data_IF_804625392987
#
_entry.id   IF_804625392987
#
_cell.length_a   1.000
_cell.length_b   1.000
_cell.length_c   1.000
_cell.angle_alpha   90.00
_cell.angle_beta   90.00
_cell.angle_gamma   90.00
#
_symmetry.space_group_name_H-M   'P 1'
#
loop_
_entity.id
_entity.type
_entity.pdbx_description
1 polymer ?
#
# COMPACT_ATOMS: atom_id res chain seq x y z
N UNK A 1 -17.41 1.75 -1.54
CA UNK A 1 -16.21 3.21 -2.13
C UNK A 1 -15.23 2.36 -2.09
N UNK A 2 -14.03 2.69 -2.86
CA UNK A 2 -12.89 2.10 -3.23
C UNK A 2 -11.60 3.47 -3.26
N UNK A 3 -10.53 3.30 -2.43
CA UNK A 3 -9.44 3.91 -1.83
C UNK A 3 -8.06 2.93 -2.42
N UNK A 4 -6.97 3.57 -2.93
CA UNK A 4 -6.16 3.43 -3.24
C UNK A 4 -5.09 3.93 -2.24
N UNK A 5 -4.37 2.99 -1.79
CA UNK A 5 -2.83 2.98 -0.73
C UNK A 5 -1.40 2.93 -1.14
N UNK A 6 -1.06 3.98 -1.85
CA UNK A 6 0.29 3.70 -2.41
C UNK A 6 1.59 4.27 -1.49
N UNK A 7 1.62 5.91 -0.90
CA UNK A 7 2.37 6.24 -0.40
C UNK A 7 2.49 6.38 1.30
N UNK A 8 3.63 6.29 1.78
CA UNK A 8 3.47 6.42 2.84
C UNK A 8 2.70 7.35 3.61
N UNK A 9 2.03 6.60 4.83
CA UNK A 9 0.93 7.57 5.47
C UNK A 9 0.55 8.67 5.71
N UNK A 10 2.30 9.08 6.24
CA UNK A 10 2.08 10.33 6.77
C UNK A 10 2.91 11.47 5.72
N UNK A 11 3.88 10.55 4.51
CA UNK A 11 4.54 11.77 3.74
C UNK A 11 3.59 12.65 2.70
N UNK A 12 4.54 14.00 2.29
CA UNK A 12 4.10 15.06 1.79
C UNK A 12 4.72 14.97 0.64
N UNK A 13 4.43 15.52 -0.65
CA UNK A 13 5.30 15.89 -1.88
C UNK A 13 5.94 17.30 -1.54
N UNK A 14 7.15 17.21 -1.90
CA UNK A 14 7.81 18.11 -1.93
C UNK A 14 7.80 19.43 -2.69
N UNK A 15 6.58 18.77 -3.88
CA UNK A 15 6.22 20.35 -4.40
C UNK A 15 4.77 20.47 -4.27
N UNK A 16 4.16 21.80 -4.80
CA UNK A 16 3.64 22.28 -5.79
C UNK A 16 2.05 23.04 -4.90
N UNK A 17 2.18 22.39 -3.55
CA UNK A 17 0.40 22.74 -2.75
C UNK A 17 1.26 23.41 -1.16
N UNK A 18 0.64 24.22 -0.60
CA UNK A 18 1.12 24.84 0.75
C UNK A 18 -0.59 23.72 1.90
N UNK A 19 0.74 22.96 1.97
CA UNK A 19 -0.29 21.91 3.13
C UNK A 19 -0.78 20.56 2.12
N UNK A 20 -0.19 19.59 1.62
CA UNK A 20 -0.54 18.88 0.56
C UNK A 20 -1.02 18.17 1.33
N UNK A 21 -2.52 17.41 1.58
CA UNK A 21 -2.70 16.62 2.18
C UNK A 21 -1.99 15.25 2.01
N UNK A 22 -1.99 14.18 3.35
CA UNK A 22 -1.12 12.84 3.11
C UNK A 22 -1.77 11.59 2.46
N UNK A 23 -1.48 10.58 2.54
CA UNK A 23 -2.29 9.27 2.05
C UNK A 23 -3.31 8.89 2.94
N UNK A 24 -2.91 9.01 3.97
CA UNK A 24 -3.63 9.21 5.63
C UNK A 24 -5.24 9.65 5.18
N UNK A 25 -4.89 11.19 4.95
CA UNK A 25 -5.87 11.87 5.36
C UNK A 25 -6.96 12.55 4.19
N UNK A 26 -6.47 11.62 3.20
CA UNK A 26 -7.11 11.49 2.02
C UNK A 26 -7.97 10.25 1.82
N UNK A 27 -7.25 8.64 2.70
CA UNK A 27 -7.92 7.81 3.21
C UNK A 27 -9.08 7.69 4.16
N UNK A 28 -8.89 8.48 4.97
CA UNK A 28 -9.60 9.43 6.14
C UNK A 28 -11.06 9.66 5.95
N UNK A 29 -10.64 10.78 4.80
CA UNK A 29 -12.22 11.52 3.77
C UNK A 29 -13.15 10.22 3.14
N UNK A 30 -12.30 9.51 2.72
CA UNK A 30 -13.27 8.50 2.03
C UNK A 30 -14.28 7.43 3.11
N UNK A 31 -13.59 6.98 4.12
CA UNK A 31 -13.71 6.14 4.89
C UNK A 31 -15.14 7.18 5.68
N UNK A 32 -15.03 7.90 6.12
CA UNK A 32 -15.79 9.13 6.69
C UNK A 32 -16.91 8.93 5.76
N UNK A 33 -16.80 9.51 4.64
CA UNK A 33 -17.71 9.32 3.10
C UNK A 33 -18.41 8.05 3.01
N UNK A 34 -17.74 7.24 3.00
CA UNK A 34 -18.06 5.78 2.83
C UNK A 34 -19.33 5.53 4.43
N UNK A 35 -18.56 6.13 5.64
CA UNK A 35 -19.47 5.39 6.91
C UNK A 35 -20.47 6.42 6.78
N UNK A 36 -20.84 7.33 6.42
CA UNK A 36 -21.98 8.41 6.53
C UNK A 36 -22.96 8.07 5.52
N UNK A 37 -22.59 7.35 4.75
CA UNK A 37 -23.80 6.85 3.41
C UNK A 37 -23.91 5.20 3.42
N UNK A 38 -23.61 4.47 4.71
CA UNK A 38 -23.92 3.06 5.09
C UNK A 38 -23.13 2.29 4.16
N UNK A 39 -22.48 2.80 3.35
CA UNK A 39 -21.47 1.70 2.22
C UNK A 39 -20.59 1.32 2.72
N UNK A 40 -19.89 0.14 2.64
CA UNK A 40 -18.93 -0.55 2.63
C UNK A 40 -17.35 -0.01 2.27
N UNK A 41 -16.75 0.06 2.35
CA UNK A 41 -15.25 0.01 1.78
C UNK A 41 -14.50 -0.57 1.17
N UNK A 42 -13.58 -0.65 0.38
CA UNK A 42 -12.62 -1.37 0.04
C UNK A 42 -10.78 -0.72 -0.54
N UNK A 43 -10.27 -1.06 0.04
CA UNK A 43 -8.96 -0.77 -0.56
C UNK A 43 -8.46 -1.55 -1.88
N UNK A 44 -8.98 -1.21 -2.95
CA UNK A 44 -8.65 -1.40 -3.62
C UNK A 44 -7.63 -1.77 -4.69
N UNK A 45 -6.67 -0.84 -4.04
CA UNK A 45 -5.12 -1.61 -4.66
C UNK A 45 -4.53 -0.51 -4.35
N UNK A 46 -3.77 -1.32 -3.24
CA UNK A 46 -2.54 -1.01 -2.21
C UNK A 46 -0.77 -2.06 -2.72
N UNK A 47 0.34 -1.09 -2.56
CA UNK A 47 1.69 -1.37 -2.72
C UNK A 47 2.37 -0.75 -2.08
N UNK A 48 3.43 -0.91 -1.55
CA UNK A 48 4.70 0.13 -1.45
C UNK A 48 5.52 1.03 -2.31
N UNK A 49 4.90 1.64 -2.94
CA UNK A 49 5.49 2.38 -4.04
C UNK A 49 6.54 3.59 -3.36
N UNK A 50 7.62 3.49 -4.62
CA UNK A 50 8.68 4.04 -4.46
C UNK A 50 9.56 2.91 -3.78
N UNK A 51 9.12 1.75 -3.38
CA UNK A 51 10.17 0.57 -2.64
C UNK A 51 10.46 -0.42 -2.92
N UNK A 52 11.51 -0.82 -3.46
CA UNK A 52 11.89 -2.42 -3.97
C UNK A 52 12.26 -3.52 -3.16
N UNK A 53 11.21 -3.86 -2.51
CA UNK A 53 11.35 -4.78 -1.23
C UNK A 53 12.86 -6.02 -1.61
N UNK A 54 12.98 -6.44 -2.54
CA UNK A 54 13.66 -7.38 -3.25
C UNK A 54 15.41 -7.30 -2.91
N UNK A 55 15.36 -5.97 -2.78
CA UNK A 55 17.04 -5.37 -3.39
C UNK A 55 17.00 -4.44 -2.09
N UNK A 56 16.19 -4.05 -1.24
CA UNK A 56 15.81 -3.27 0.21
C UNK A 56 16.98 -1.83 0.08
N UNK A 57 15.94 -1.27 -1.00
CA UNK A 57 16.08 0.19 -2.33
C UNK A 57 15.06 1.01 -2.11
N UNK A 58 15.34 2.05 -1.61
CA UNK A 58 14.10 3.17 -1.71
C UNK A 58 14.42 4.07 -2.79
N UNK A 59 13.29 4.64 -3.83
CA UNK A 59 13.78 5.64 -4.76
C UNK A 59 13.06 6.59 -4.92
N UNK A 60 13.15 7.72 -5.77
CA UNK A 60 12.33 9.08 -5.88
C UNK A 60 11.16 8.74 -6.37
N UNK A 61 9.68 8.59 -6.43
CA UNK A 61 8.67 8.00 -7.42
C UNK A 61 8.46 8.80 -8.55
N UNK A 62 8.73 10.52 -8.35
CA UNK A 62 8.30 11.41 -9.20
C UNK A 62 8.74 12.87 -8.82
N UNK A 63 9.13 13.70 -9.91
CA UNK A 63 9.55 15.24 -9.98
C UNK A 63 8.52 15.66 -9.08
N UNK A 64 7.33 15.61 -8.84
CA UNK A 64 6.36 16.00 -8.25
C UNK A 64 6.62 15.53 -6.76
N UNK A 65 6.94 14.14 -6.34
CA UNK A 65 6.69 13.80 -5.23
C UNK A 65 8.00 14.29 -4.63
N UNK A 66 9.55 13.34 -4.87
CA UNK A 66 10.10 13.66 -4.34
C UNK A 66 11.64 13.76 -4.75
N UNK A 67 11.95 13.72 -6.41
CA UNK A 67 13.02 14.34 -6.99
C UNK A 67 12.44 13.35 -9.04
N UNK A 68 13.79 13.08 -9.62
CA UNK A 68 13.79 12.31 -10.57
C UNK A 68 13.12 11.15 -10.59
N UNK A 69 12.09 10.48 -11.07
CA UNK A 69 11.96 9.33 -10.99
C UNK A 69 12.78 7.96 -10.73
N UNK A 70 13.18 7.13 -10.10
CA UNK A 70 14.17 5.80 -10.19
C UNK A 70 15.26 6.55 -9.56
N UNK A 71 15.52 7.91 -9.17
CA UNK A 71 16.96 8.39 -8.67
C UNK A 71 16.59 8.05 -6.96
N UNK A 72 17.65 8.98 -6.57
CA UNK A 72 17.68 9.36 -5.34
C UNK A 72 17.91 7.97 -3.85
N UNK A 73 18.74 7.11 -4.63
CA UNK A 73 18.52 5.82 -4.22
C UNK A 73 19.07 5.78 -2.75
N UNK A 74 17.74 5.22 -1.71
CA UNK A 74 18.37 4.76 -0.22
C UNK A 74 18.40 3.71 -0.01
N UNK A 75 19.42 2.97 0.55
CA UNK A 75 19.24 1.61 1.06
C UNK A 75 18.42 1.65 2.44
N UNK A 76 17.42 0.94 2.79
CA UNK A 76 16.81 0.65 3.61
C UNK A 76 16.49 -0.78 4.45
N UNK A 77 16.31 -1.37 5.44
CA UNK A 77 16.05 -2.51 6.57
C UNK A 77 14.91 -2.88 5.84
N UNK A 78 14.55 -3.98 5.76
CA UNK A 78 13.39 -4.95 5.89
C UNK A 78 12.14 -4.42 7.04
N UNK A 79 12.64 -4.12 8.18
CA UNK A 79 12.07 -2.92 9.65
C UNK A 79 11.96 -1.75 8.82
N UNK A 80 12.44 -0.89 8.63
CA UNK A 80 12.05 0.64 7.94
C UNK A 80 11.15 0.16 6.83
N UNK A 81 10.92 -0.88 5.93
CA UNK A 81 10.21 -1.28 4.56
C UNK A 81 8.70 -1.26 5.87
N UNK A 82 8.97 -2.26 6.81
CA UNK A 82 7.25 -2.29 7.39
C UNK A 82 7.27 -1.31 8.29
N UNK A 83 8.01 -0.59 8.79
CA UNK A 83 7.41 0.46 9.49
C UNK A 83 7.04 1.54 8.99
N UNK A 84 7.27 1.56 7.82
CA UNK A 84 7.58 2.88 6.74
C UNK A 84 5.96 2.91 6.09
N UNK A 85 5.75 1.46 5.74
CA UNK A 85 4.20 1.61 4.69
C UNK A 85 3.49 0.54 5.48
N UNK A 86 3.85 -0.75 5.90
CA UNK A 86 2.91 -1.79 5.84
C UNK A 86 2.51 -1.56 7.25
N UNK A 87 3.07 -1.14 8.68
CA UNK A 87 2.87 -1.15 9.71
C UNK A 87 1.62 0.18 9.91
N UNK A 88 1.34 1.33 9.40
CA UNK A 88 0.16 2.41 8.95
C UNK A 88 -0.87 1.79 7.98
N UNK A 89 -0.65 1.03 7.15
CA UNK A 89 -1.51 0.36 6.34
C UNK A 89 -2.51 -0.46 6.75
N UNK A 90 -1.70 -1.70 7.74
CA UNK A 90 -2.53 -2.47 8.59
C UNK A 90 -3.47 -1.44 9.58
N UNK A 91 -2.47 -0.67 10.43
CA UNK A 91 -3.38 -0.06 11.98
C UNK A 91 -4.66 1.24 10.88
N UNK A 92 -4.00 1.39 9.92
CA UNK A 92 -5.65 1.86 9.57
C UNK A 92 -6.72 1.15 9.28
N UNK A 93 -6.60 -0.26 8.56
CA UNK A 93 -7.39 -0.95 8.12
C UNK A 93 -8.03 -1.80 9.52
N UNK A 94 -7.09 -1.84 10.59
CA UNK A 94 -7.80 -2.60 11.57
C UNK A 94 -8.75 -1.57 12.35
N UNK A 95 -8.35 -0.22 12.62
CA UNK A 95 -8.81 1.01 12.78
C UNK A 95 -10.43 1.35 12.50
N UNK A 96 -10.24 0.92 11.23
CA UNK A 96 -11.58 1.16 9.90
C UNK A 96 -12.44 -0.23 9.94
N UNK A 97 -12.30 -1.23 10.42
CA UNK A 97 -13.07 -2.60 10.53
C UNK A 97 -14.46 -2.47 10.42
N UNK A 98 -14.98 -1.58 11.21
CA UNK A 98 -16.20 -1.30 10.35
C UNK A 98 -17.25 -1.20 9.49
N UNK A 99 -16.01 -0.22 8.44
CA UNK A 99 -16.15 0.02 6.99
C UNK A 99 -15.63 -0.87 6.38
N UNK A 100 -14.06 -0.76 6.23
CA UNK A 100 -13.20 -1.48 5.41
C UNK A 100 -13.59 -3.05 5.69
N UNK A 101 -14.38 -3.46 4.17
CA UNK A 101 -14.36 -5.09 4.02
C UNK A 101 -13.65 -5.87 2.97
N UNK A 102 -12.82 -5.23 2.29
CA UNK A 102 -12.25 -5.88 2.08
C UNK A 102 -10.67 -5.24 1.36
N UNK A 103 -9.35 -5.64 1.08
CA UNK A 103 -8.50 -4.79 0.50
C UNK A 103 -7.53 -5.94 -0.74
N UNK A 104 -6.74 -5.45 -1.43
CA UNK A 104 -6.06 -6.26 -2.54
C UNK A 104 -5.14 -5.40 -2.83
N UNK A 105 -3.85 -6.05 -1.75
CA UNK A 105 -2.19 -5.89 -2.51
C UNK A 105 -2.17 -6.22 -3.55
N UNK A 106 -1.48 -5.39 -4.47
CA UNK A 106 -0.69 -5.90 -5.54
C UNK A 106 0.68 -6.19 -5.63
N UNK A 107 0.79 -7.79 -5.20
CA UNK A 107 2.31 -8.29 -5.23
C UNK A 107 3.03 -8.44 -6.50
N UNK A 108 3.97 -7.48 -6.94
CA UNK A 108 4.27 -7.27 -8.33
C UNK A 108 5.80 -6.79 -8.88
N UNK A 109 6.62 -7.76 -9.28
CA UNK A 109 7.97 -6.28 -9.77
C UNK A 109 7.30 -5.82 -10.66
N UNK A 110 7.29 -4.34 -10.33
CA UNK A 110 6.95 -3.68 -11.30
C UNK A 110 8.01 -3.13 -12.85
N UNK A 111 9.41 -3.33 -11.86
CA UNK A 111 10.30 -2.47 -12.58
C UNK A 111 10.82 -3.43 -13.89
N UNK A 112 10.09 -4.54 -14.02
CA UNK A 112 10.25 -5.57 -14.78
C UNK A 112 9.16 -5.01 -15.98
N UNK A 113 7.69 -4.36 -15.88
CA UNK A 113 6.82 -4.08 -16.36
C UNK A 113 6.64 -2.77 -17.49
N UNK A 114 6.53 -3.09 -19.07
CA UNK A 114 7.03 -2.22 -19.71
C UNK A 114 6.45 -0.89 -19.21
N UNK A 115 5.24 -0.64 -18.61
CA UNK A 115 4.84 0.45 -18.42
C UNK A 115 5.05 1.27 -17.61
N UNK A 116 5.60 0.55 -16.42
CA UNK A 116 5.92 0.92 -15.22
C UNK A 116 7.45 1.14 -14.52
N UNK A 117 8.51 0.19 -15.67
CA UNK A 117 9.81 0.43 -15.53
C UNK A 117 10.73 1.33 -16.03
N UNK A 118 11.79 1.48 -16.47
CA UNK A 118 13.15 2.26 -17.25
C UNK A 118 11.96 2.88 -18.29
N UNK A 119 12.31 3.89 -18.79
CA UNK A 119 12.42 5.07 -17.90
C UNK A 119 11.59 5.93 -17.20
N UNK A 120 10.91 5.18 -16.51
CA UNK A 120 10.11 5.17 -15.81
C UNK A 120 8.94 6.70 -16.01
N UNK A 121 8.64 6.83 -17.21
CA UNK A 121 7.75 7.52 -17.91
C UNK A 121 6.33 7.75 -17.47
N UNK A 122 6.00 6.75 -16.32
CA UNK A 122 4.86 7.01 -15.01
C UNK A 122 5.04 6.71 -13.71
N UNK A 123 6.03 7.85 -13.57
CA UNK A 123 7.33 7.42 -11.94
C UNK A 123 7.55 6.49 -11.94
N UNK A 124 8.46 6.32 -10.82
CA UNK A 124 8.43 5.30 -10.26
C UNK A 124 7.81 4.15 -9.50
N UNK A 125 7.70 3.15 -9.64
CA UNK A 125 6.47 1.86 -8.65
C UNK A 125 7.40 0.80 -8.00
N UNK A 126 8.71 -0.05 -8.35
CA UNK A 126 9.63 -0.35 -7.76
C UNK A 126 9.21 -1.95 -7.82
N UNK A 127 9.28 -2.57 -6.24
CA UNK A 127 9.16 -4.14 -6.78
C UNK A 127 8.15 -4.34 -5.01
N UNK A 128 6.84 -4.86 -5.19
CA UNK A 128 6.56 -5.07 -3.87
C UNK A 128 6.03 -6.56 -3.59
N UNK A 129 6.89 -7.43 -4.63
CA UNK A 129 6.71 -8.83 -4.07
C UNK A 129 7.05 -9.26 -2.61
N UNK A 130 6.13 -9.10 -1.84
CA UNK A 130 6.06 -9.86 -0.58
C UNK A 130 7.32 -11.00 -0.22
N UNK A 131 7.20 -11.66 -1.26
CA UNK A 131 8.11 -12.89 -1.14
C UNK A 131 9.82 -12.56 -1.71
N UNK A 132 10.20 -11.67 -2.47
CA UNK A 132 11.21 -11.35 -2.85
C UNK A 132 12.37 -10.73 -1.47
N UNK A 133 11.72 -10.46 -0.56
CA UNK A 133 12.37 -10.45 1.06
C UNK A 133 12.09 -11.57 2.43
N UNK A 134 12.65 -12.70 3.17
CA UNK A 134 12.53 -13.16 3.74
C UNK A 134 11.77 -12.42 4.91
N UNK A 135 12.47 -11.49 5.87
CA UNK A 135 11.59 -10.75 7.04
C UNK A 135 10.82 -10.41 6.54
N UNK A 136 10.34 -8.70 5.73
CA UNK A 136 8.84 -8.93 5.14
C UNK A 136 7.90 -10.55 4.85
N UNK A 137 8.09 -10.96 4.34
CA UNK A 137 7.58 -11.86 4.12
C UNK A 137 7.07 -13.02 5.49
N UNK A 138 7.55 -12.73 6.19
CA UNK A 138 7.62 -13.42 8.01
C UNK A 138 6.41 -12.24 8.40
N UNK A 139 6.84 -11.16 8.59
CA UNK A 139 5.87 -10.48 8.86
C UNK A 139 4.84 -10.18 8.18
N UNK A 140 4.83 -10.41 7.25
CA UNK A 140 3.34 -10.26 6.05
C UNK A 140 2.89 -11.53 6.20
N UNK A 141 3.14 -12.52 6.84
CA UNK A 141 2.34 -14.02 7.09
C UNK A 141 1.78 -14.04 8.19
N UNK A 142 2.26 -13.30 9.67
CA UNK A 142 2.25 -13.05 10.77
C UNK A 142 0.87 -11.98 10.90
N UNK A 143 1.21 -10.91 10.28
CA UNK A 143 0.20 -9.92 10.16
C UNK A 143 -0.98 -10.13 9.27
N UNK A 144 -0.93 -11.13 8.02
CA UNK A 144 -2.09 -11.66 7.24
C UNK A 144 -3.02 -12.85 8.20
N UNK A 145 -2.03 -13.47 9.22
CA UNK A 145 -2.51 -14.69 9.92
C UNK A 145 -3.58 -14.41 10.89
N UNK A 146 -3.77 -13.27 11.35
CA UNK A 146 -4.69 -12.86 12.42
C UNK A 146 -6.10 -13.04 12.27
N UNK A 147 -6.74 -13.64 13.25
CA UNK A 147 -8.49 -14.21 13.02
C UNK A 147 -9.38 -12.73 12.08
N UNK A 148 -8.57 -11.40 12.41
CA UNK A 148 -9.67 -11.02 11.43
C UNK A 148 -9.66 -10.77 9.73
N UNK A 149 -8.99 -11.86 9.18
CA UNK A 149 -8.59 -11.51 7.76
C UNK A 149 -8.95 -12.74 7.62
N UNK A 150 -10.02 -12.70 6.08
CA UNK A 150 -10.51 -14.39 6.06
C UNK A 150 -10.05 -14.53 4.59
N UNK A 151 -9.78 -15.91 4.69
CA UNK A 151 -8.60 -15.96 3.47
C UNK A 151 -9.21 -17.02 2.61
N UNK A 152 -8.96 -17.97 1.70
CA UNK A 152 -9.47 -18.60 0.48
C UNK A 152 -9.67 -19.84 1.16
N UNK A 153 -10.72 -20.50 1.12
CA UNK A 153 -10.67 -21.99 1.75
C UNK A 153 -12.37 -22.55 1.61
N UNK A 154 -13.07 -23.36 1.97
CA UNK A 154 -13.90 -24.07 1.49
C UNK A 154 -15.61 -23.42 1.60
N UNK A 155 -15.17 -22.38 2.96
CA UNK A 155 -16.22 -21.84 3.42
C UNK A 155 -16.33 -20.47 2.84
N UNK A 156 -15.62 -20.15 1.98
CA UNK A 156 -15.56 -18.29 1.65
C UNK A 156 -16.66 -18.11 1.06
N UNK A 157 -17.10 -18.46 0.09
CA UNK A 157 -18.49 -18.35 -0.67
C UNK A 157 -19.73 -18.26 0.41
N UNK A 158 -20.02 -19.05 1.46
CA UNK A 158 -20.69 -18.97 2.31
C UNK A 158 -20.88 -17.61 3.26
N UNK A 159 -19.32 -17.42 3.71
CA UNK A 159 -19.14 -15.96 4.26
C UNK A 159 -19.47 -14.86 3.61
N UNK A 160 -18.61 -14.66 2.23
CA UNK A 160 -18.97 -13.49 1.52
C UNK A 160 -20.69 -13.61 1.22
N UNK A 161 -21.17 -14.38 1.13
CA UNK A 161 -22.78 -14.18 0.33
C UNK A 161 -23.94 -14.32 1.34
N UNK A 162 -23.44 -15.21 2.66
CA UNK A 162 -24.14 -14.58 3.48
C UNK A 162 -25.31 -16.14 3.63
N UNK A 163 -24.87 -17.33 3.08
CA UNK A 163 -25.42 -18.49 2.34
C UNK A 163 -25.01 -19.66 3.12
#
# INVERSE_FOLDING_TARGET
MGLSWFLQAHEKPTSGKPCPATQIQLAEELIEFARAHGKPAMVCESAPQGYHVGTLYQYNISHLWDGPAGQGLTKVSPEQVWTEWYTPYFEFIGAHRDVIKAVTYINANWDIQGLWGPPYQQGYWGDSRIEANADVKEQWVAAITENTWLHGGDHIREILHGM
#
